data_IF_223277398188
#
_entry.id   IF_223277398188
#
_cell.length_a   1.000
_cell.length_b   1.000
_cell.length_c   1.000
_cell.angle_alpha   90.00
_cell.angle_beta   90.00
_cell.angle_gamma   90.00
#
_symmetry.space_group_name_H-M   'P 1'
#
loop_
_entity.id
_entity.type
_entity.pdbx_description
1 polymer ?
#
# COMPACT_ATOMS: atom_id res chain seq x y z
N UNK A 1 30.19 -11.44 -24.35
CA UNK A 1 29.00 -10.14 -24.16
C UNK A 1 28.09 -11.16 -23.38
N UNK A 2 27.50 -10.67 -22.34
CA UNK A 2 26.77 -11.15 -21.11
C UNK A 2 24.71 -10.52 -22.04
N UNK A 3 24.36 -11.61 -22.67
CA UNK A 3 23.24 -11.66 -22.46
C UNK A 3 22.19 -11.82 -21.58
N UNK A 4 21.75 -10.37 -20.50
CA UNK A 4 20.50 -10.49 -19.75
C UNK A 4 19.20 -10.79 -20.47
N UNK A 5 18.88 -12.31 -19.83
CA UNK A 5 17.65 -12.59 -19.49
C UNK A 5 16.78 -12.49 -18.96
N UNK A 6 15.58 -11.61 -19.37
CA UNK A 6 14.48 -11.34 -17.55
C UNK A 6 13.20 -12.13 -18.14
N UNK A 7 12.33 -12.86 -17.35
CA UNK A 7 11.31 -13.42 -17.44
C UNK A 7 10.24 -12.75 -16.86
N UNK A 8 9.42 -12.92 -17.52
CA UNK A 8 7.73 -12.42 -17.05
C UNK A 8 6.89 -13.66 -16.76
N UNK A 9 6.72 -13.70 -15.49
CA UNK A 9 5.79 -15.20 -15.46
C UNK A 9 4.78 -14.64 -14.30
N UNK A 10 3.84 -15.30 -14.44
CA UNK A 10 2.17 -15.07 -13.61
C UNK A 10 2.02 -15.42 -12.36
N UNK A 11 1.88 -15.18 -11.05
CA UNK A 11 2.19 -16.21 -10.08
C UNK A 11 1.05 -17.33 -9.71
N UNK A 12 0.61 -18.01 -9.90
CA UNK A 12 -0.73 -18.79 -9.76
C UNK A 12 -0.33 -19.80 -8.40
N UNK A 13 -1.39 -18.36 -7.51
CA UNK A 13 -1.33 -19.71 -5.84
C UNK A 13 -1.77 -20.93 -6.23
N UNK A 14 -1.38 -21.65 -4.94
CA UNK A 14 -2.25 -22.84 -4.44
C UNK A 14 -3.82 -22.03 -3.44
N UNK A 15 -5.14 -23.22 -3.11
CA UNK A 15 -5.95 -22.55 -2.44
C UNK A 15 -5.16 -21.77 -0.68
N UNK A 16 -4.31 -22.39 0.01
CA UNK A 16 -3.41 -22.20 1.07
C UNK A 16 -2.49 -20.87 0.73
N UNK A 17 -1.95 -20.97 -0.13
CA UNK A 17 -1.19 -19.42 -0.67
C UNK A 17 -2.22 -18.43 -0.95
N UNK A 18 -3.21 -18.39 -1.33
CA UNK A 18 -4.28 -17.55 -1.55
C UNK A 18 -5.39 -17.39 -0.21
N UNK A 19 -5.12 -17.79 0.77
CA UNK A 19 -5.40 -17.52 1.77
C UNK A 19 -4.90 -16.84 2.67
N UNK A 20 -3.30 -17.11 2.55
CA UNK A 20 -2.52 -16.43 3.27
C UNK A 20 -2.17 -15.21 2.65
N UNK A 21 -2.48 -14.92 1.37
CA UNK A 21 -2.00 -13.62 0.63
C UNK A 21 -3.44 -12.39 0.89
N UNK A 22 -4.80 -13.13 0.74
CA UNK A 22 -5.61 -12.53 1.28
C UNK A 22 -5.87 -12.04 2.83
N UNK A 23 -5.62 -12.72 3.65
CA UNK A 23 -4.65 -12.16 5.06
C UNK A 23 -4.54 -11.52 5.08
N UNK A 24 -3.25 -11.24 4.57
CA UNK A 24 -2.02 -10.26 4.23
C UNK A 24 -2.61 -8.94 3.87
N UNK A 25 -3.05 -9.28 2.36
CA UNK A 25 -3.62 -7.80 1.62
C UNK A 25 -4.99 -7.20 2.75
N UNK A 26 -5.37 -8.27 3.15
CA UNK A 26 -6.86 -7.75 3.90
C UNK A 26 -6.16 -6.88 5.43
N UNK A 27 -5.13 -7.70 5.80
CA UNK A 27 -4.64 -7.07 7.28
C UNK A 27 -4.08 -5.73 7.08
N UNK A 28 -3.21 -5.58 5.53
CA UNK A 28 -2.65 -3.90 5.11
C UNK A 28 -3.87 -3.13 4.89
N UNK A 29 -4.79 -3.73 4.37
CA UNK A 29 -5.66 -2.46 3.83
C UNK A 29 -6.71 -2.14 5.71
N UNK A 30 -6.60 -3.42 5.80
CA UNK A 30 -7.58 -2.84 7.59
C UNK A 30 -6.74 -1.97 7.98
N UNK A 31 -5.53 -2.19 8.39
CA UNK A 31 -4.14 -0.72 9.31
C UNK A 31 -4.58 0.00 8.31
N UNK A 32 -4.11 0.37 7.27
CA UNK A 32 -4.64 1.43 6.74
C UNK A 32 -5.66 2.29 6.85
N UNK A 33 -6.68 1.97 6.73
CA UNK A 33 -8.19 2.58 6.94
C UNK A 33 -8.44 3.20 8.20
N UNK A 34 -8.03 2.17 9.44
CA UNK A 34 -8.14 2.78 10.81
C UNK A 34 -7.15 3.66 10.87
N UNK A 35 -5.27 3.75 10.38
CA UNK A 35 -4.78 4.60 11.17
C UNK A 35 -5.21 5.77 10.12
N UNK A 36 -5.68 5.30 8.78
CA UNK A 36 -5.91 6.96 8.21
C UNK A 36 -7.31 7.80 8.41
N UNK A 37 -8.03 7.04 9.63
CA UNK A 37 -8.83 7.74 10.66
C UNK A 37 -8.27 7.87 11.78
N UNK A 38 -7.31 7.06 12.27
CA UNK A 38 -7.14 8.09 13.32
C UNK A 38 -6.31 9.50 12.93
N UNK A 39 -5.64 9.60 12.50
CA UNK A 39 -4.61 10.62 10.99
C UNK A 39 -5.95 11.95 11.03
N UNK A 40 -6.69 11.15 10.68
CA UNK A 40 -7.98 12.52 10.53
C UNK A 40 -8.40 13.40 11.70
N UNK A 41 -8.66 12.41 12.77
CA UNK A 41 -8.67 12.77 14.21
C UNK A 41 -7.83 13.65 14.53
N UNK A 42 -6.30 13.41 14.81
CA UNK A 42 -5.38 13.85 14.76
C UNK A 42 -5.29 15.86 14.04
N UNK A 43 -5.41 15.62 12.73
CA UNK A 43 -5.61 16.54 12.13
C UNK A 43 -6.54 17.58 12.31
N UNK A 44 -7.35 17.05 12.60
CA UNK A 44 -8.70 17.80 13.04
C UNK A 44 -8.26 18.76 14.26
N UNK A 45 -7.62 18.28 15.62
CA UNK A 45 -6.90 18.42 16.63
C UNK A 45 -5.72 19.04 16.53
N UNK A 46 -5.38 19.56 15.34
CA UNK A 46 -4.35 20.67 14.49
C UNK A 46 -2.90 19.17 15.90
N UNK A 47 -2.93 18.49 15.66
CA UNK A 47 -1.65 17.65 16.25
C UNK A 47 -0.71 16.92 14.92
N UNK A 48 0.56 17.01 15.61
CA UNK A 48 1.42 16.95 14.31
C UNK A 48 1.39 15.16 13.66
N UNK A 49 0.85 14.93 12.86
CA UNK A 49 1.10 13.44 11.96
C UNK A 49 3.00 12.91 11.60
N UNK A 50 3.30 12.45 12.56
CA UNK A 50 4.80 11.89 11.19
C UNK A 50 4.25 10.05 11.82
N UNK A 51 5.15 9.59 11.17
CA UNK A 51 5.74 8.30 11.15
C UNK A 51 5.66 7.65 12.28
N UNK A 52 6.35 8.48 13.90
CA UNK A 52 6.70 7.63 14.87
C UNK A 52 5.16 7.49 15.79
N UNK A 53 4.36 8.32 15.72
CA UNK A 53 3.44 8.66 16.41
C UNK A 53 2.08 8.09 15.75
N UNK A 54 2.51 7.59 14.86
CA UNK A 54 1.26 7.08 13.94
C UNK A 54 1.65 5.81 14.26
N UNK A 55 2.98 4.90 14.15
CA UNK A 55 3.67 3.46 14.46
C UNK A 55 3.40 3.09 15.68
N UNK A 56 3.35 4.27 16.86
CA UNK A 56 3.22 3.41 18.28
C UNK A 56 2.05 3.32 17.95
N UNK A 57 0.86 3.82 17.55
CA UNK A 57 -0.47 3.77 17.83
C UNK A 57 -1.05 2.31 17.48
N UNK A 58 -0.14 1.52 16.83
CA UNK A 58 -0.47 0.37 16.51
C UNK A 58 -0.89 -0.81 17.39
N UNK A 59 0.05 -0.36 18.71
CA UNK A 59 0.13 -1.54 19.56
C UNK A 59 -1.30 -1.32 20.26
N UNK A 60 -1.97 0.27 20.52
CA UNK A 60 -3.25 -0.40 20.63
C UNK A 60 -4.27 -0.94 19.87
N UNK A 61 -3.99 -1.19 18.53
CA UNK A 61 -4.77 -1.49 17.82
C UNK A 61 -4.52 -3.40 17.40
N UNK A 62 -3.70 -3.57 17.88
CA UNK A 62 -3.42 -4.91 18.45
C UNK A 62 -3.53 -5.76 19.45
N UNK A 63 -3.70 -4.61 20.62
CA UNK A 63 -4.20 -5.36 21.58
C UNK A 63 -5.52 -5.48 22.18
N UNK A 64 -6.20 -4.54 21.08
CA UNK A 64 -7.50 -4.81 21.22
C UNK A 64 -8.24 -6.38 21.00
N UNK A 65 -8.82 -6.99 21.59
CA UNK A 65 -9.25 -8.69 21.51
C UNK A 65 -10.01 -8.55 20.24
N UNK A 66 -10.68 -7.62 19.99
CA UNK A 66 -11.60 -7.69 18.75
C UNK A 66 -10.99 -7.81 17.13
N UNK A 67 -8.95 -7.16 17.57
CA UNK A 67 -8.30 -7.31 16.31
C UNK A 67 -7.64 -7.98 16.76
N UNK A 68 -7.39 -8.60 17.05
CA UNK A 68 -6.29 -9.91 17.37
C UNK A 68 -5.57 -10.84 16.55
N UNK A 69 -6.97 -11.02 15.11
CA UNK A 69 -6.11 -11.39 14.45
C UNK A 69 -5.16 -10.67 13.14
N UNK A 70 -4.69 -10.25 13.86
CA UNK A 70 -3.84 -8.89 13.21
C UNK A 70 -2.10 -9.56 13.13
N UNK A 71 -2.27 -10.33 14.48
CA UNK A 71 -1.08 -10.91 15.30
C UNK A 71 -0.82 -12.49 14.59
N UNK A 72 -1.92 -12.99 13.65
CA UNK A 72 -1.54 -14.08 13.06
C UNK A 72 -1.58 -13.91 11.78
N UNK A 73 -2.60 -13.22 11.29
CA UNK A 73 -2.72 -12.73 9.97
C UNK A 73 -1.96 -11.98 9.40
N UNK A 74 -0.91 -11.45 9.92
CA UNK A 74 0.62 -10.57 9.35
C UNK A 74 1.79 -10.39 10.22
N UNK A 75 2.96 -9.77 9.54
CA UNK A 75 3.64 -9.50 10.36
C UNK A 75 4.02 -8.49 10.93
N UNK A 76 4.49 -7.91 12.03
CA UNK A 76 4.47 -6.73 12.44
C UNK A 76 4.88 -5.93 11.88
N UNK A 77 6.29 -6.78 10.90
CA UNK A 77 6.88 -5.26 9.95
C UNK A 77 5.77 -4.74 8.70
N UNK A 78 5.06 -5.56 8.65
CA UNK A 78 4.22 -5.30 7.19
C UNK A 78 3.56 -4.68 7.37
N UNK A 79 2.61 -4.52 8.81
CA UNK A 79 1.85 -3.69 8.91
C UNK A 79 2.54 -2.04 10.03
N UNK A 80 3.80 -2.03 9.99
CA UNK A 80 4.36 -1.21 10.45
C UNK A 80 4.80 0.03 8.83
N UNK A 81 4.64 -1.01 8.18
CA UNK A 81 5.72 -0.32 6.95
C UNK A 81 4.26 0.18 6.22
N UNK A 82 2.79 -0.09 6.23
CA UNK A 82 1.32 0.70 5.86
C UNK A 82 1.86 1.62 6.61
N UNK A 83 1.67 1.83 7.91
CA UNK A 83 1.37 3.06 8.79
C UNK A 83 2.71 4.04 8.21
N UNK A 84 3.83 3.63 8.29
CA UNK A 84 5.17 4.48 7.41
C UNK A 84 4.75 5.20 6.02
N UNK A 85 4.51 4.29 5.10
CA UNK A 85 3.51 4.18 3.83
C UNK A 85 3.04 5.61 4.01
N UNK A 86 1.86 5.64 5.22
CA UNK A 86 0.47 6.64 5.34
C UNK A 86 1.06 7.95 5.77
N UNK A 87 1.97 7.66 6.50
CA UNK A 87 2.79 9.04 7.51
C UNK A 87 3.81 9.41 5.58
N UNK A 88 4.37 8.94 4.84
CA UNK A 88 4.69 9.47 3.89
C UNK A 88 3.87 10.14 3.03
N UNK A 89 2.70 9.60 2.96
CA UNK A 89 1.85 10.31 1.79
C UNK A 89 0.93 11.76 2.55
N UNK A 90 1.11 11.62 3.90
CA UNK A 90 0.70 13.26 4.57
C UNK A 90 1.34 14.11 4.62
N UNK A 91 2.97 13.56 4.67
CA UNK A 91 3.78 14.47 4.41
C UNK A 91 4.11 14.69 2.72
N UNK A 92 4.02 14.06 1.95
CA UNK A 92 3.74 14.43 0.68
C UNK A 92 2.22 15.19 0.45
N UNK A 93 1.35 15.34 0.96
CA UNK A 93 0.10 16.24 0.71
C UNK A 93 0.26 17.18 0.85
N UNK A 94 1.16 17.98 2.31
CA UNK A 94 1.67 19.26 2.44
C UNK A 94 3.12 19.93 1.61
N UNK A 95 3.53 18.84 0.71
CA UNK A 95 5.38 19.08 -0.03
C UNK A 95 4.53 19.91 -1.48
N UNK A 96 4.52 21.42 -1.07
CA UNK A 96 4.84 22.15 -2.86
C UNK A 96 5.34 21.40 -3.92
N UNK A 97 6.29 21.46 -3.65
CA UNK A 97 7.08 20.71 -4.76
C UNK A 97 6.36 19.37 -5.12
N UNK A 98 6.26 18.44 -4.63
CA UNK A 98 5.67 17.17 -5.06
C UNK A 98 4.07 17.40 -5.73
N UNK A 99 3.17 18.82 -5.35
CA UNK A 99 2.00 19.15 -6.31
C UNK A 99 2.78 20.00 -7.38
N UNK A 100 3.69 20.78 -7.38
CA UNK A 100 4.81 21.56 -8.83
C UNK A 100 5.18 20.20 -9.63
N UNK A 101 5.83 18.99 -9.36
CA UNK A 101 5.44 17.80 -10.13
C UNK A 101 4.14 17.16 -10.64
N UNK A 102 3.36 16.97 -10.25
CA UNK A 102 2.23 16.44 -10.72
C UNK A 102 1.47 17.42 -11.95
N UNK A 103 1.77 18.57 -11.62
CA UNK A 103 1.25 18.90 -12.53
C UNK A 103 2.10 19.52 -14.16
N UNK A 104 2.94 18.95 -13.42
CA UNK A 104 4.22 19.01 -14.96
C UNK A 104 4.67 17.75 -15.65
N UNK A 105 3.87 16.83 -14.71
CA UNK A 105 3.59 15.83 -15.48
C UNK A 105 2.82 14.95 -16.04
N UNK A 106 2.04 16.14 -16.88
CA UNK A 106 1.05 16.00 -17.47
C UNK A 106 0.88 14.24 -18.43
N UNK A 107 0.62 13.40 -17.89
CA UNK A 107 1.30 11.69 -18.58
C UNK A 107 0.35 12.15 -20.07
N UNK A 108 0.78 12.20 -21.48
CA UNK A 108 0.00 12.32 -21.96
C UNK A 108 -0.97 10.41 -22.23
N UNK A 109 -1.82 10.81 -22.31
CA UNK A 109 -2.82 9.29 -22.16
C UNK A 109 -2.28 8.66 -23.25
N UNK A 110 -1.40 7.17 -23.06
CA UNK A 110 -0.71 6.20 -23.61
C UNK A 110 -2.47 5.54 -23.98
N UNK A 111 -2.37 5.22 -25.22
CA UNK A 111 -3.44 4.03 -25.74
C UNK A 111 -2.99 2.92 -25.33
N UNK A 112 -4.13 1.80 -24.59
CA UNK A 112 -3.38 0.93 -23.70
C UNK A 112 -2.94 -0.49 -24.56
N UNK A 113 -1.51 -0.48 -24.71
CA UNK A 113 -1.16 -1.75 -25.62
C UNK A 113 -1.73 -3.32 -25.21
N UNK A 114 -2.84 -3.20 -26.04
CA UNK A 114 -3.60 -4.86 -25.84
C UNK A 114 -2.80 -5.89 -25.79
N UNK A 115 -2.02 -7.08 -26.26
CA UNK A 115 -1.72 -8.01 -25.99
C UNK A 115 -2.02 -8.42 -27.18
N UNK A 116 -1.49 -8.04 -28.68
CA UNK A 116 -1.67 -8.63 -30.02
C UNK A 116 -1.76 -10.39 -29.89
N UNK A 117 -2.18 -11.22 -30.21
CA UNK A 117 -2.21 -12.36 -30.89
C UNK A 117 -1.56 -12.61 -31.99
N UNK A 118 -1.01 -13.92 -32.63
CA UNK A 118 -0.28 -13.64 -33.94
C UNK A 118 -1.26 -14.23 -34.74
N UNK A 119 -2.76 -14.57 -34.36
CA UNK A 119 -3.91 -14.15 -35.45
C UNK A 119 -4.29 -12.42 -35.68
N UNK A 120 -3.56 -11.56 -34.91
CA UNK A 120 -3.85 -9.85 -35.28
C UNK A 120 -5.33 -9.56 -34.34
N UNK A 121 -5.28 -10.14 -33.28
CA UNK A 121 -6.40 -9.96 -32.48
C UNK A 121 -6.05 -9.74 -31.09
N UNK A 122 -6.58 -8.64 -31.15
CA UNK A 122 -6.28 -7.80 -29.60
C UNK A 122 -7.21 -7.88 -27.87
N UNK A 123 -6.64 -8.58 -26.94
CA UNK A 123 -6.96 -8.85 -25.90
C UNK A 123 -6.77 -7.56 -25.19
#
# INVERSE_FOLDING_TARGET
>A
MKLNKAYKCRLEPNAEQEIILNNLVGSARFVWNHMLAISFEMFAKNEFINATNLVNKIVGLKNNPEFSFLKTSSNAVTLQQKIRDLASAWSRFFDPKVHARLKENKKKPKKPKFFKLANGTEI
#
